data_IF_177079432171
#
_entry.id   IF_177079432171
#
_cell.length_a   1.000
_cell.length_b   1.000
_cell.length_c   1.000
_cell.angle_alpha   90.00
_cell.angle_beta   90.00
_cell.angle_gamma   90.00
#
_symmetry.space_group_name_H-M   'P 1'
#
loop_
_entity.id
_entity.type
_entity.pdbx_description
1 polymer ?
#
# COMPACT_ATOMS: atom_id res chain seq x y z
N UNK A 1 -25.90 28.51 -48.42
CA UNK A 1 -25.22 29.03 -47.14
C UNK A 1 -24.28 28.03 -46.91
N UNK A 2 -22.90 28.12 -47.07
CA UNK A 2 -21.75 27.76 -46.97
C UNK A 2 -21.58 27.75 -44.92
N UNK A 3 -21.13 26.79 -44.53
CA UNK A 3 -20.48 26.96 -43.34
C UNK A 3 -19.30 27.35 -43.39
N UNK A 4 -18.46 28.15 -42.29
CA UNK A 4 -17.62 28.66 -42.13
C UNK A 4 -17.08 27.70 -40.84
N UNK A 5 -15.92 27.04 -40.66
CA UNK A 5 -15.44 26.57 -39.45
C UNK A 5 -14.38 27.43 -39.32
N UNK A 6 -14.57 28.13 -38.01
CA UNK A 6 -13.14 28.33 -37.60
C UNK A 6 -11.66 27.69 -36.53
N UNK A 7 -10.54 27.38 -36.93
CA UNK A 7 -9.70 27.00 -36.49
C UNK A 7 -8.75 27.85 -35.45
N UNK A 8 -8.90 27.09 -34.23
CA UNK A 8 -7.99 27.72 -32.94
C UNK A 8 -6.78 27.00 -33.16
N UNK A 9 -5.70 27.29 -33.64
CA UNK A 9 -4.43 27.07 -33.30
C UNK A 9 -3.69 27.48 -31.77
N UNK A 10 -4.00 26.84 -31.33
CA UNK A 10 -3.14 26.69 -29.85
C UNK A 10 -1.92 25.90 -29.83
N UNK A 11 -0.59 26.50 -30.44
CA UNK A 11 0.35 25.89 -30.44
C UNK A 11 0.53 25.49 -28.58
N UNK A 12 0.67 24.33 -28.32
CA UNK A 12 1.29 23.39 -27.54
C UNK A 12 2.93 24.07 -27.34
N UNK A 13 3.10 24.42 -26.26
CA UNK A 13 4.68 25.09 -26.14
C UNK A 13 5.31 23.93 -25.47
N UNK A 14 6.48 23.18 -26.42
CA UNK A 14 7.05 21.98 -25.83
C UNK A 14 7.95 22.62 -24.47
N UNK A 15 7.50 22.62 -23.24
CA UNK A 15 7.62 22.90 -21.90
C UNK A 15 8.61 21.15 -21.84
N UNK A 16 9.79 21.58 -21.82
CA UNK A 16 10.77 20.54 -21.68
C UNK A 16 10.24 19.39 -20.01
N UNK A 17 10.17 18.48 -20.94
CA UNK A 17 9.78 17.46 -20.07
C UNK A 17 10.57 17.01 -18.51
N UNK A 18 10.76 17.81 -18.06
CA UNK A 18 12.14 17.51 -17.14
C UNK A 18 12.03 16.34 -16.36
N UNK A 19 12.73 14.99 -17.16
CA UNK A 19 12.74 13.63 -16.38
C UNK A 19 13.19 13.83 -15.07
N UNK A 20 12.65 14.32 -13.76
CA UNK A 20 12.90 13.77 -12.66
C UNK A 20 12.64 12.60 -12.38
N UNK A 21 13.49 11.29 -12.43
CA UNK A 21 13.91 10.25 -12.18
C UNK A 21 12.62 10.31 -10.64
N UNK A 22 12.38 9.20 -10.79
CA UNK A 22 11.36 8.81 -9.90
C UNK A 22 12.24 8.20 -8.64
N UNK A 23 12.88 9.47 -8.06
CA UNK A 23 13.42 8.93 -6.74
C UNK A 23 12.15 8.33 -5.48
N UNK A 24 11.81 7.10 -5.96
CA UNK A 24 10.87 6.37 -5.38
C UNK A 24 12.25 6.39 -3.66
N UNK A 25 11.32 7.40 -2.87
CA UNK A 25 11.72 7.81 -1.47
C UNK A 25 11.64 7.11 -0.96
N UNK A 26 12.57 5.87 -0.99
CA UNK A 26 12.70 4.81 -0.18
C UNK A 26 12.70 5.24 1.35
N UNK A 27 11.81 5.34 2.23
CA UNK A 27 11.21 5.51 3.52
C UNK A 27 12.07 4.23 4.18
N UNK A 28 13.47 3.94 4.35
CA UNK A 28 14.21 3.46 5.07
C UNK A 28 13.31 3.57 6.36
N UNK A 29 12.53 2.87 7.06
CA UNK A 29 11.98 2.30 8.78
C UNK A 29 13.82 1.97 8.55
N UNK A 30 14.65 3.27 9.18
CA UNK A 30 15.80 2.70 9.57
C UNK A 30 16.31 1.53 11.16
N UNK A 31 15.03 1.06 11.57
CA UNK A 31 14.80 0.00 12.26
C UNK A 31 14.23 -0.96 11.88
N UNK A 32 14.70 -2.12 12.59
CA UNK A 32 14.26 -3.16 12.11
C UNK A 32 12.44 -3.51 12.81
N UNK A 33 11.51 -4.13 11.73
CA UNK A 33 10.02 -4.42 12.32
C UNK A 33 9.82 -5.57 12.60
N UNK A 34 9.79 -6.60 13.61
CA UNK A 34 9.24 -7.70 13.66
C UNK A 34 7.83 -8.04 12.70
N UNK A 35 7.69 -8.96 11.83
CA UNK A 35 6.62 -9.50 11.14
C UNK A 35 5.73 -10.56 11.82
N UNK A 36 4.60 -10.86 12.37
CA UNK A 36 4.12 -11.55 12.43
C UNK A 36 3.51 -12.21 11.49
N UNK A 37 3.60 -13.58 11.02
CA UNK A 37 2.36 -13.79 9.92
C UNK A 37 1.30 -14.87 10.39
N UNK A 38 0.24 -14.50 10.31
CA UNK A 38 -1.08 -15.68 10.49
C UNK A 38 -1.22 -16.18 9.39
N UNK A 39 -2.48 -17.04 9.40
CA UNK A 39 -3.13 -17.65 7.93
C UNK A 39 -4.45 -16.75 7.93
N UNK A 40 -4.50 -16.13 6.98
CA UNK A 40 -6.32 -15.20 6.90
C UNK A 40 -7.10 -16.30 5.92
N UNK A 41 -8.41 -16.07 6.25
CA UNK A 41 -9.71 -16.23 6.40
C UNK A 41 -10.26 -16.53 5.17
N UNK A 42 -9.19 -14.96 4.58
CA UNK A 42 -9.62 -14.93 2.91
C UNK A 42 -8.87 -15.69 1.76
N UNK A 43 -9.51 -16.05 0.82
CA UNK A 43 -8.94 -17.10 -0.25
C UNK A 43 -8.39 -15.75 -1.23
N UNK A 44 -7.04 -16.27 -1.66
CA UNK A 44 -6.44 -15.51 -2.46
C UNK A 44 -7.23 -15.78 -3.84
N UNK A 45 -6.88 -14.85 -4.85
CA UNK A 45 -7.91 -14.64 -6.25
C UNK A 45 -6.81 -15.18 -7.32
N UNK A 46 -6.04 -16.37 -6.81
CA UNK A 46 -4.71 -16.89 -7.53
C UNK A 46 -5.50 -18.10 -8.08
N UNK A 47 -6.18 -18.57 -8.86
CA UNK A 47 -7.01 -19.53 -9.48
C UNK A 47 -6.29 -20.14 -10.00
N UNK A 48 -5.02 -20.88 -9.88
CA UNK A 48 -4.35 -21.50 -10.56
C UNK A 48 -3.62 -22.83 -9.47
N UNK A 49 -4.82 -24.65 -10.42
CA UNK A 49 -4.45 -25.48 -10.00
C UNK A 49 -4.43 -26.12 -8.27
N UNK A 50 -5.90 -26.30 -8.03
CA UNK A 50 -6.27 -27.25 -6.50
C UNK A 50 -5.46 -26.79 -5.38
N UNK A 51 -4.71 -25.75 -5.26
CA UNK A 51 -4.71 -25.34 -3.49
C UNK A 51 -5.69 -24.18 -3.16
N UNK A 52 -6.39 -24.26 -2.33
CA UNK A 52 -6.90 -23.52 -1.19
C UNK A 52 -5.68 -22.72 -0.72
N UNK A 53 -5.18 -21.79 -1.59
CA UNK A 53 -4.39 -20.45 -1.29
C UNK A 53 -4.92 -19.56 -0.41
N UNK A 54 -5.11 -19.84 1.05
CA UNK A 54 -5.11 -18.76 2.04
C UNK A 54 -4.15 -17.63 2.08
N UNK A 55 -4.62 -16.16 2.11
CA UNK A 55 -3.99 -15.35 2.15
C UNK A 55 -3.08 -15.10 3.40
N UNK A 56 -2.85 -14.45 3.11
CA UNK A 56 -1.15 -14.37 4.34
C UNK A 56 -1.87 -13.10 5.00
N UNK A 57 -1.57 -13.02 6.30
CA UNK A 57 -1.89 -11.59 7.29
C UNK A 57 -0.61 -11.66 7.85
N UNK A 58 -0.24 -10.36 8.35
CA UNK A 58 0.85 -10.23 9.56
C UNK A 58 0.62 -8.96 10.23
N UNK A 59 1.50 -8.72 11.23
CA UNK A 59 1.28 -7.37 12.34
C UNK A 59 2.67 -7.00 12.80
N UNK A 60 2.90 -6.15 12.16
CA UNK A 60 4.10 -5.35 12.57
C UNK A 60 4.38 -4.67 13.55
N UNK A 61 5.57 -4.56 14.21
CA UNK A 61 6.08 -4.64 15.88
C UNK A 61 7.10 -3.62 15.61
N UNK A 62 7.22 -2.75 15.40
CA UNK A 62 8.36 -1.64 15.58
C UNK A 62 9.20 -1.86 16.90
N UNK A 63 8.35 -1.99 18.20
CA UNK A 63 9.17 -1.49 19.49
C UNK A 63 8.08 -2.96 19.98
N UNK A 64 9.24 -3.63 20.87
CA UNK A 64 8.24 -4.80 21.62
C UNK A 64 7.06 -4.21 22.29
N UNK A 65 6.18 -5.13 22.70
CA UNK A 65 4.81 -5.12 22.47
C UNK A 65 3.82 -3.73 21.89
N UNK A 66 4.61 -3.42 20.86
CA UNK A 66 3.51 -1.82 20.10
C UNK A 66 3.35 -2.85 19.04
N UNK A 67 2.09 -2.61 18.52
CA UNK A 67 2.12 -2.98 17.04
C UNK A 67 1.35 -1.81 15.92
N UNK A 68 0.94 -1.41 14.77
CA UNK A 68 0.60 -1.22 14.03
C UNK A 68 -0.65 -1.07 14.10
N UNK A 69 -1.43 -0.56 13.97
CA UNK A 69 -2.97 -0.04 14.18
C UNK A 69 -3.33 0.92 12.86
N UNK A 70 -3.92 0.22 12.09
CA UNK A 70 -4.97 0.88 11.32
C UNK A 70 -6.39 1.99 12.18
N UNK A 71 -5.94 3.07 11.83
CA UNK A 71 -6.65 3.76 12.12
C UNK A 71 -7.94 4.42 11.21
N UNK A 72 -9.06 3.72 10.85
CA UNK A 72 -9.71 3.94 9.54
C UNK A 72 -10.44 5.64 9.09
N UNK A 73 -10.87 5.97 10.56
CA UNK A 73 -11.20 7.02 11.29
C UNK A 73 -10.57 8.50 10.56
N UNK A 74 -9.11 8.30 10.89
CA UNK A 74 -8.47 9.30 10.81
C UNK A 74 -6.94 9.21 9.53
N UNK A 75 -7.57 7.74 9.20
CA UNK A 75 -6.71 7.15 7.90
C UNK A 75 -5.36 7.91 8.06
N UNK A 76 -4.98 6.85 9.42
CA UNK A 76 -3.34 7.23 10.00
C UNK A 76 -3.20 5.97 10.31
N UNK A 77 -1.61 5.55 10.54
CA UNK A 77 -1.03 4.37 11.32
C UNK A 77 -0.59 4.69 12.56
N UNK A 78 -1.45 4.02 13.59
CA UNK A 78 -0.77 4.56 14.56
C UNK A 78 0.04 3.41 15.37
N UNK A 79 0.88 3.70 16.25
CA UNK A 79 1.66 2.47 17.93
C UNK A 79 0.84 2.39 18.73
N UNK A 80 -0.16 1.31 18.94
CA UNK A 80 -0.68 1.13 20.29
C UNK A 80 0.24 -0.45 20.88
N UNK A 81 0.21 -0.13 22.36
CA UNK A 81 0.61 -1.12 23.05
C UNK A 81 -1.03 -1.96 23.04
N UNK A 82 -0.66 -3.41 22.88
CA UNK A 82 -2.01 -4.46 22.66
C UNK A 82 -1.01 -5.58 23.38
N UNK A 83 -1.90 -6.53 24.64
CA UNK A 83 -1.71 -7.29 25.02
C UNK A 83 -2.53 -8.52 23.87
N UNK A 84 -1.67 -10.08 23.86
CA UNK A 84 -2.67 -10.53 23.21
C UNK A 84 -3.86 -10.99 23.93
N UNK A 85 -5.03 -10.89 23.22
CA UNK A 85 -5.32 -11.26 21.95
C UNK A 85 -4.72 -9.98 20.93
N UNK A 86 -4.48 -9.73 19.97
CA UNK A 86 -4.44 -8.44 18.75
C UNK A 86 -5.84 -8.32 18.45
N UNK A 87 -6.34 -7.09 18.36
CA UNK A 87 -6.90 -6.74 17.20
C UNK A 87 -7.25 -6.54 16.18
N UNK A 88 -8.56 -6.72 15.23
CA UNK A 88 -8.67 -6.50 13.57
C UNK A 88 -7.77 -5.79 13.06
N UNK A 89 -7.42 -4.61 14.04
CA UNK A 89 -7.28 -3.30 13.23
C UNK A 89 -5.20 -3.52 13.45
N UNK A 90 -5.13 -4.51 13.73
CA UNK A 90 -3.67 -4.76 14.11
C UNK A 90 -2.98 -5.93 12.75
N UNK A 91 -3.87 -6.25 12.41
CA UNK A 91 -3.95 -7.19 10.97
C UNK A 91 -3.72 -6.64 9.86
N UNK A 92 -2.61 -6.77 8.95
CA UNK A 92 -2.79 -6.49 7.88
C UNK A 92 -3.21 -7.50 6.65
N UNK A 93 -3.85 -7.53 5.55
CA UNK A 93 -3.75 -8.60 4.57
C UNK A 93 -2.13 -8.11 3.85
N UNK A 94 -1.32 -9.38 3.85
CA UNK A 94 0.25 -9.26 2.74
C UNK A 94 -0.05 -9.66 1.35
N UNK A 95 0.16 -8.43 0.20
CA UNK A 95 -0.15 -8.88 -1.31
C UNK A 95 1.26 -8.95 -1.62
N UNK A 96 1.47 -10.14 -2.13
CA UNK A 96 3.08 -10.18 -3.22
C UNK A 96 2.68 -9.35 -3.77
N UNK A 97 3.55 -7.85 -4.18
CA UNK A 97 3.50 -7.14 -5.65
C UNK A 97 4.62 -7.31 -6.52
N UNK A 98 5.08 -7.44 -7.78
CA UNK A 98 5.99 -7.57 -8.90
C UNK A 98 7.45 -6.77 -8.08
N UNK A 99 7.90 -7.46 -8.97
CA UNK A 99 9.49 -6.76 -8.22
C UNK A 99 10.00 -7.16 -6.52
N UNK A 100 9.38 -8.11 -6.16
CA UNK A 100 9.71 -8.51 -4.70
C UNK A 100 9.40 -7.32 -3.75
N UNK A 101 8.38 -6.77 -3.93
CA UNK A 101 7.18 -5.73 -3.49
C UNK A 101 6.29 -6.15 -2.95
N UNK A 102 5.76 -6.22 -1.83
CA UNK A 102 4.34 -6.17 -1.09
C UNK A 102 3.88 -5.15 -0.68
N UNK A 103 2.51 -4.97 -0.96
CA UNK A 103 1.09 -4.36 -0.22
C UNK A 103 0.35 -4.68 1.31
N UNK A 104 0.57 -4.09 2.04
CA UNK A 104 -0.18 -4.24 3.33
C UNK A 104 -1.43 -3.69 3.65
N UNK A 105 -3.12 -4.55 3.20
CA UNK A 105 -4.15 -4.18 3.24
C UNK A 105 -4.69 -4.25 4.00
N UNK A 106 -5.78 -2.87 4.59
CA UNK A 106 -6.08 -3.52 6.15
C UNK A 106 -7.50 -4.56 6.55
N UNK A 107 -6.88 -5.08 7.44
CA UNK A 107 -8.08 -6.83 7.05
C UNK A 107 -9.47 -5.71 7.72
N UNK A 108 -9.67 -4.91 8.35
CA UNK A 108 -10.79 -4.40 9.00
C UNK A 108 -11.27 -3.18 7.52
N UNK A 109 -10.88 -2.91 6.68
CA UNK A 109 -11.39 -1.93 5.59
C UNK A 109 -10.16 -2.43 3.89
N UNK A 110 -11.26 -3.00 3.09
CA UNK A 110 -10.62 -3.49 2.27
C UNK A 110 -10.71 -2.53 0.71
N UNK A 111 -9.21 -2.36 0.37
CA UNK A 111 -8.77 -1.76 -0.41
C UNK A 111 -8.32 -0.16 0.02
N UNK A 112 -8.14 -0.25 1.57
CA UNK A 112 -7.23 0.41 2.09
C UNK A 112 -6.19 -0.40 2.39
N UNK A 113 -4.90 0.42 1.98
CA UNK A 113 -3.60 -0.14 2.43
C UNK A 113 -2.74 0.88 3.07
N UNK A 114 -1.49 0.20 4.00
CA UNK A 114 -0.97 1.12 5.06
C UNK A 114 0.16 1.89 3.30
N UNK A 115 0.26 3.25 3.62
CA UNK A 115 1.23 3.59 1.99
C UNK A 115 1.94 4.89 3.01
N UNK A 116 2.82 5.43 2.27
CA UNK A 116 3.27 7.03 2.53
C UNK A 116 2.81 8.16 1.92
N UNK A 117 2.52 9.05 2.83
CA UNK A 117 1.96 10.48 2.60
C UNK A 117 2.55 11.23 3.04
N UNK A 118 3.18 12.48 2.64
CA UNK A 118 3.65 13.20 3.49
C UNK A 118 4.73 12.81 4.07
N UNK A 119 6.03 12.01 3.48
CA UNK A 119 6.43 11.47 4.53
C UNK A 119 6.42 10.45 5.74
N UNK A 120 5.21 10.88 5.71
CA UNK A 120 4.62 9.69 6.64
C UNK A 120 3.92 8.30 6.88
N UNK A 121 3.57 7.57 7.11
CA UNK A 121 2.87 6.49 7.17
C UNK A 121 1.41 6.53 7.34
N UNK A 122 0.59 6.54 6.60
CA UNK A 122 -0.83 6.55 6.51
C UNK A 122 -1.30 5.63 5.41
N UNK A 123 -3.34 5.62 5.94
CA UNK A 123 -3.78 4.37 5.45
C UNK A 123 -4.31 5.63 4.00
N UNK A 124 -4.06 4.54 3.01
CA UNK A 124 -4.33 5.04 1.08
C UNK A 124 -5.61 4.28 0.70
N UNK A 125 -6.85 4.73 0.60
CA UNK A 125 -7.67 4.16 -0.34
C UNK A 125 -7.18 4.13 -1.66
N UNK A 126 -7.09 2.68 -2.30
CA UNK A 126 -6.99 2.52 -3.54
C UNK A 126 -8.15 2.15 -4.19
N UNK A 127 -8.76 3.09 -5.34
CA UNK A 127 -10.58 2.82 -5.76
C UNK A 127 -10.01 1.89 -7.21
N UNK A 128 -9.00 2.08 -7.73
CA UNK A 128 -8.21 1.10 -8.75
C UNK A 128 -7.81 0.57 -9.08
N UNK A 129 -7.67 -1.22 -9.24
CA UNK A 129 -6.84 -2.01 -9.03
C UNK A 129 -5.47 -1.77 -9.78
N UNK A 130 -5.39 -0.86 -10.81
CA UNK A 130 -4.61 -0.26 -11.77
C UNK A 130 -3.46 0.79 -10.98
N UNK A 131 -4.03 1.44 -9.57
CA UNK A 131 -3.32 2.11 -8.81
C UNK A 131 -2.76 1.20 -7.63
N UNK A 132 -2.95 0.09 -7.52
CA UNK A 132 -1.75 -1.14 -6.68
C UNK A 132 -0.56 -0.84 -7.06
N UNK A 133 -0.17 -0.25 -8.36
CA UNK A 133 1.11 -0.61 -8.65
C UNK A 133 1.61 0.78 -8.49
N UNK A 134 1.15 1.67 -7.38
CA UNK A 134 1.46 3.27 -7.24
C UNK A 134 3.03 2.79 -5.88
N UNK A 135 3.82 3.73 -6.44
CA UNK A 135 5.11 3.22 -5.77
C UNK A 135 4.41 4.50 -4.01
N UNK A 136 3.89 4.45 -3.84
CA UNK A 136 3.31 4.94 -2.36
C UNK A 136 3.02 4.13 -1.34
N UNK A 137 2.57 2.90 -2.06
CA UNK A 137 1.97 1.45 -1.41
C UNK A 137 2.88 0.49 -0.94
N UNK A 138 3.83 0.49 -2.10
CA UNK A 138 4.64 -0.85 -2.16
C UNK A 138 5.54 -0.51 -1.00
N UNK A 139 6.34 -1.45 -0.66
CA UNK A 139 7.53 -1.80 0.65
C UNK A 139 8.20 -3.10 0.07
N UNK A 140 9.50 -2.79 0.31
CA UNK A 140 10.56 -3.57 0.04
C UNK A 140 11.09 -4.31 1.39
N UNK A 141 10.60 -6.00 1.15
CA UNK A 141 11.00 -6.69 2.75
C UNK A 141 12.95 -6.78 1.97
N UNK A 142 13.58 -6.17 3.50
CA UNK A 142 14.71 -6.96 3.59
C UNK A 142 15.26 -7.94 4.72
N UNK A 143 15.37 -8.82 4.29
CA UNK A 143 15.88 -10.10 5.47
C UNK A 143 17.96 -9.29 5.56
N UNK A 144 17.81 -9.27 6.93
CA UNK A 144 19.45 -8.90 7.56
C UNK A 144 19.70 -9.65 8.89
#
# INVERSE_FOLDING_TARGET
MKPKTKYSNNRISTAKRKNTASKALCFKLGKKVLLSYYESQRSSNVSGDGVDGKMLMVALSPIKDFWLHANNKEHSVELHKCEKPLPDQAFFILHNMPYNCVSFECKTDPGVFIGIKDNHLALIKVDCPENLCSENILFKLSKT
#
